data_IF_247622600879
#
_entry.id   IF_247622600879
#
_cell.length_a   1.000
_cell.length_b   1.000
_cell.length_c   1.000
_cell.angle_alpha   90.00
_cell.angle_beta   90.00
_cell.angle_gamma   90.00
#
_symmetry.space_group_name_H-M   'P 1'
#
loop_
_entity.id
_entity.type
_entity.pdbx_description
1 polymer ?
#
# COMPACT_ATOMS: atom_id res chain seq x y z
N UNK A 1 35.85 31.38 -5.04
CA UNK A 1 36.55 30.50 -5.75
C UNK A 1 36.74 28.93 -5.31
N UNK A 2 36.16 27.86 -5.84
CA UNK A 2 35.90 28.08 -7.28
C UNK A 2 34.85 26.57 -7.06
N UNK A 3 33.64 26.67 -7.86
CA UNK A 3 32.66 25.49 -7.81
C UNK A 3 33.02 24.47 -8.41
N UNK A 4 33.98 24.44 -8.84
CA UNK A 4 34.80 23.10 -9.50
C UNK A 4 35.85 22.74 -8.99
N UNK A 5 36.07 22.49 -7.75
CA UNK A 5 36.79 21.48 -6.47
C UNK A 5 36.39 20.17 -6.94
N UNK A 6 37.04 19.32 -7.54
CA UNK A 6 36.96 18.00 -7.62
C UNK A 6 36.31 17.52 -6.96
N UNK A 7 36.23 17.52 -5.35
CA UNK A 7 35.99 17.11 -3.96
C UNK A 7 34.67 17.10 -4.45
N UNK A 8 34.04 18.66 -4.64
CA UNK A 8 32.48 19.01 -4.92
C UNK A 8 32.07 17.84 -6.22
N UNK A 9 32.41 17.98 -7.16
CA UNK A 9 32.02 17.31 -7.87
C UNK A 9 31.75 15.65 -7.95
N UNK A 10 33.22 15.17 -7.21
CA UNK A 10 32.47 13.26 -6.70
C UNK A 10 31.65 13.45 -5.69
N UNK A 11 31.34 14.47 -4.64
CA UNK A 11 29.72 14.42 -4.00
C UNK A 11 28.86 14.36 -4.33
N UNK A 12 28.71 15.61 -5.44
CA UNK A 12 27.46 15.30 -6.24
C UNK A 12 27.04 14.20 -7.33
N UNK A 13 28.37 13.48 -7.89
CA UNK A 13 28.25 12.51 -8.16
C UNK A 13 27.42 11.14 -7.46
N UNK A 14 28.27 10.73 -6.21
CA UNK A 14 27.91 9.96 -5.29
C UNK A 14 26.27 9.91 -4.97
N UNK A 15 25.78 11.51 -4.55
CA UNK A 15 24.70 12.30 -4.11
C UNK A 15 23.79 11.25 -5.71
N UNK A 16 23.94 11.23 -7.18
CA UNK A 16 23.35 11.22 -7.78
C UNK A 16 23.32 9.66 -7.91
N UNK A 17 24.30 9.08 -7.45
CA UNK A 17 23.64 7.47 -7.12
C UNK A 17 23.14 7.15 -6.09
N UNK A 18 23.05 7.96 -5.12
CA UNK A 18 22.88 7.08 -4.15
C UNK A 18 21.20 7.47 -3.76
N UNK A 19 20.53 8.78 -4.91
CA UNK A 19 19.11 8.68 -5.30
C UNK A 19 18.87 8.06 -5.86
N UNK A 20 19.42 7.26 -6.90
CA UNK A 20 19.02 6.61 -7.97
C UNK A 20 18.59 5.21 -6.89
N UNK A 21 19.80 4.70 -6.31
CA UNK A 21 19.57 3.75 -5.85
C UNK A 21 18.59 3.37 -4.43
N UNK A 22 18.41 4.86 -3.93
CA UNK A 22 17.23 5.29 -2.73
C UNK A 22 15.86 4.94 -3.40
N UNK A 23 15.68 5.48 -5.36
CA UNK A 23 14.47 5.04 -5.45
C UNK A 23 14.21 3.58 -6.37
N UNK A 24 15.42 2.74 -6.50
CA UNK A 24 15.38 1.43 -7.58
C UNK A 24 15.21 0.70 -6.53
N UNK A 25 15.56 0.43 -5.41
CA UNK A 25 15.65 -0.58 -4.63
C UNK A 25 13.47 -0.97 -3.86
N UNK A 26 12.83 0.25 -2.89
CA UNK A 26 11.67 -0.09 -3.53
C UNK A 26 10.98 -0.88 -4.73
N UNK A 27 11.22 0.12 -5.81
CA UNK A 27 10.42 -0.31 -7.18
C UNK A 27 10.76 -1.73 -7.45
N UNK A 28 11.80 -2.57 -7.08
CA UNK A 28 11.88 -3.85 -6.77
C UNK A 28 11.73 -4.56 -5.82
N UNK A 29 12.26 -3.70 -4.86
CA UNK A 29 11.44 -5.13 -3.39
C UNK A 29 9.77 -4.94 -3.78
N UNK A 30 9.04 -3.72 -3.98
CA UNK A 30 7.47 -3.33 -4.81
C UNK A 30 7.57 -5.03 -5.62
N UNK A 31 8.21 -4.80 -6.22
CA UNK A 31 8.03 -5.97 -7.57
C UNK A 31 8.35 -7.53 -7.02
N UNK A 32 9.58 -7.72 -6.41
CA UNK A 32 9.44 -8.91 -5.85
C UNK A 32 8.08 -9.07 -4.95
N UNK A 33 7.64 -8.64 -3.84
CA UNK A 33 6.52 -8.45 -3.00
C UNK A 33 5.19 -9.27 -4.36
N UNK A 34 4.93 -8.30 -5.16
CA UNK A 34 3.72 -8.76 -6.13
C UNK A 34 4.42 -10.03 -6.84
N UNK A 35 5.42 -10.77 -7.42
CA UNK A 35 5.78 -11.60 -7.88
C UNK A 35 5.58 -12.86 -6.98
N UNK A 36 5.60 -12.79 -5.59
CA UNK A 36 5.82 -13.43 -4.23
C UNK A 36 4.33 -13.83 -4.37
N UNK A 37 3.46 -12.75 -4.19
CA UNK A 37 2.01 -12.47 -4.06
C UNK A 37 1.60 -13.41 -4.84
N UNK A 38 1.89 -13.79 -6.59
CA UNK A 38 1.19 -14.20 -7.36
C UNK A 38 1.96 -15.91 -7.53
N UNK A 39 2.84 -16.03 -6.68
CA UNK A 39 3.52 -17.43 -6.56
C UNK A 39 2.58 -18.08 -5.37
N UNK A 40 2.04 -16.77 -4.41
CA UNK A 40 1.55 -18.03 -3.46
C UNK A 40 -0.34 -18.14 -3.92
N UNK A 41 -0.96 -17.01 -4.21
CA UNK A 41 -2.07 -17.21 -4.96
C UNK A 41 -1.68 -18.42 -5.64
N UNK A 42 -1.13 -18.72 -6.54
CA UNK A 42 -1.16 -19.93 -7.54
C UNK A 42 -0.64 -21.57 -6.83
N UNK A 43 -0.31 -21.41 -5.92
CA UNK A 43 0.07 -22.34 -4.24
C UNK A 43 -0.97 -22.59 -3.81
N UNK A 44 -1.71 -21.68 -3.52
CA UNK A 44 -3.29 -22.07 -2.80
C UNK A 44 -4.27 -22.67 -3.97
N UNK A 45 -4.24 -22.07 -4.87
CA UNK A 45 -5.02 -22.48 -6.28
C UNK A 45 -5.06 -23.71 -6.00
N UNK A 46 -3.37 -24.21 -6.18
CA UNK A 46 -2.92 -25.68 -6.74
C UNK A 46 -3.79 -26.71 -5.35
N UNK A 47 -3.51 -26.02 -4.45
CA UNK A 47 -4.02 -26.67 -3.01
C UNK A 47 -5.50 -27.20 -2.64
N UNK A 48 -6.41 -26.02 -3.14
CA UNK A 48 -7.59 -25.94 -3.27
C UNK A 48 -8.13 -26.70 -4.52
N UNK A 49 -7.67 -26.87 -5.95
CA UNK A 49 -8.00 -27.83 -6.34
C UNK A 49 -7.44 -29.08 -6.11
N UNK A 50 -6.75 -29.73 -5.23
CA UNK A 50 -6.21 -31.13 -5.06
C UNK A 50 -7.33 -31.63 -3.99
N UNK A 51 -7.71 -30.63 -2.95
CA UNK A 51 -8.71 -30.86 -2.35
C UNK A 51 -9.79 -31.08 -2.30
N UNK A 52 -10.45 -30.05 -3.82
CA UNK A 52 -11.95 -30.13 -4.75
C UNK A 52 -11.80 -31.65 -5.35
N UNK A 53 -10.70 -32.54 -5.96
CA UNK A 53 -10.35 -33.31 -6.65
C UNK A 53 -10.38 -34.45 -5.83
N UNK A 54 -10.08 -34.67 -4.41
CA UNK A 54 -10.19 -35.90 -3.59
C UNK A 54 -11.70 -35.76 -2.97
N UNK A 55 -12.08 -34.72 -2.87
CA UNK A 55 -13.68 -34.27 -2.05
C UNK A 55 -14.48 -34.91 -2.74
N UNK A 56 -14.52 -34.91 -4.21
CA UNK A 56 -14.96 -35.04 -5.32
C UNK A 56 -14.70 -36.73 -5.49
N UNK A 57 -14.10 -37.38 -5.44
CA UNK A 57 -13.93 -38.80 -5.32
C UNK A 57 -14.19 -39.64 -4.42
N UNK A 58 -14.40 -38.56 -2.64
CA UNK A 58 -15.15 -39.48 -1.59
C UNK A 58 -16.32 -39.14 -1.34
N UNK A 59 -16.99 -38.49 -2.29
CA UNK A 59 -18.31 -37.86 -2.30
C UNK A 59 -19.53 -38.92 -3.03
N UNK A 60 -20.13 -39.67 -2.09
CA UNK A 60 -20.72 -40.63 -2.34
C UNK A 60 -22.32 -40.15 -2.49
N UNK A 61 -22.45 -38.69 -3.17
CA UNK A 61 -23.84 -38.61 -3.24
C UNK A 61 -23.95 -36.88 -3.49
N UNK A 62 -24.83 -36.85 -4.50
CA UNK A 62 -24.66 -35.85 -5.71
C UNK A 62 -25.51 -34.76 -5.34
N UNK A 63 -26.56 -34.62 -4.14
CA UNK A 63 -27.10 -33.52 -3.81
C UNK A 63 -26.09 -32.54 -2.87
N UNK A 64 -24.76 -33.29 -2.45
CA UNK A 64 -23.82 -32.33 -1.54
C UNK A 64 -23.37 -31.77 -2.38
N UNK A 65 -22.95 -32.29 -3.81
CA UNK A 65 -22.01 -31.34 -4.74
C UNK A 65 -22.85 -29.99 -5.34
N UNK A 66 -23.74 -30.31 -5.15
CA UNK A 66 -24.63 -28.41 -5.68
C UNK A 66 -24.83 -27.51 -4.72
N UNK A 67 -24.60 -27.94 -3.70
CA UNK A 67 -24.62 -26.62 -2.60
C UNK A 67 -23.17 -26.04 -2.49
N UNK A 68 -22.14 -27.31 -2.81
CA UNK A 68 -20.38 -26.49 -3.08
C UNK A 68 -20.22 -25.73 -3.99
N UNK A 69 -20.77 -25.93 -5.18
CA UNK A 69 -20.77 -25.57 -6.37
C UNK A 69 -21.48 -23.75 -6.53
N UNK A 70 -22.30 -23.74 -5.81
CA UNK A 70 -23.38 -22.32 -5.50
C UNK A 70 -22.39 -21.66 -4.26
N UNK A 71 -21.20 -22.02 -3.87
CA UNK A 71 -20.60 -21.53 -2.72
C UNK A 71 -19.55 -20.92 -3.87
N UNK A 72 -18.95 -21.48 -4.87
CA UNK A 72 -17.76 -20.65 -5.58
C UNK A 72 -17.71 -19.57 -6.43
N UNK A 73 -19.11 -18.95 -6.37
CA UNK A 73 -18.74 -17.37 -6.87
C UNK A 73 -17.71 -16.72 -5.60
N UNK A 74 -18.55 -17.25 -5.08
CA UNK A 74 -18.63 -16.08 -3.54
C UNK A 74 -16.92 -16.16 -2.71
N UNK A 75 -16.73 -17.45 -3.06
CA UNK A 75 -14.77 -17.76 -2.82
C UNK A 75 -14.59 -17.30 -3.37
N UNK A 76 -14.60 -17.37 -4.60
CA UNK A 76 -13.77 -16.34 -6.12
C UNK A 76 -14.25 -14.79 -5.77
N UNK A 77 -15.02 -14.25 -5.15
CA UNK A 77 -15.04 -12.58 -4.90
C UNK A 77 -14.00 -12.42 -3.68
N UNK A 78 -14.22 -13.46 -2.55
CA UNK A 78 -13.42 -13.22 -1.17
C UNK A 78 -12.08 -13.18 -1.48
N UNK A 79 -11.64 -13.91 -2.46
CA UNK A 79 -10.11 -14.36 -3.13
C UNK A 79 -9.95 -12.95 -3.42
N UNK A 80 -10.78 -12.38 -4.94
CA UNK A 80 -10.05 -11.37 -5.56
C UNK A 80 -9.87 -10.09 -4.54
N UNK A 81 -10.88 -9.85 -3.64
CA UNK A 81 -10.82 -9.06 -2.67
C UNK A 81 -9.85 -9.16 -1.50
N UNK A 82 -9.56 -10.05 -0.95
CA UNK A 82 -8.24 -10.31 -0.67
C UNK A 82 -6.91 -10.00 -1.54
N UNK A 83 -6.97 -10.70 -2.59
CA UNK A 83 -5.64 -10.16 -3.79
C UNK A 83 -5.18 -9.14 -3.65
N UNK A 84 -6.61 -8.34 -3.74
CA UNK A 84 -6.89 -6.59 -4.70
C UNK A 84 -6.36 -6.11 -3.05
N UNK A 85 -7.02 -6.67 -1.99
CA UNK A 85 -5.90 -5.86 -0.56
C UNK A 85 -4.13 -5.93 -0.32
N UNK A 86 -4.11 -7.11 -0.61
CA UNK A 86 -2.70 -6.94 -0.80
C UNK A 86 -1.83 -6.68 -1.15
N UNK A 87 -2.29 -6.23 -3.02
CA UNK A 87 -1.66 -5.26 -3.87
C UNK A 87 -1.63 -4.10 -3.64
N UNK A 88 -2.57 -3.43 -3.01
CA UNK A 88 -3.14 -2.35 -2.41
C UNK A 88 -1.78 -1.99 -1.26
N UNK A 89 -1.65 -3.12 -0.40
CA UNK A 89 -0.53 -2.78 0.62
C UNK A 89 0.86 -2.56 0.50
N UNK A 90 1.27 -3.82 -0.65
CA UNK A 90 2.59 -3.53 -1.46
C UNK A 90 2.63 -2.19 -2.23
N UNK A 91 1.45 -1.82 -2.80
CA UNK A 91 1.87 -0.10 -3.28
C UNK A 91 1.82 0.65 -2.31
N UNK A 92 1.33 0.63 -1.00
CA UNK A 92 1.31 1.28 0.39
C UNK A 92 2.86 1.75 0.76
N UNK A 93 3.21 0.23 0.87
CA UNK A 93 4.34 -0.25 1.63
C UNK A 93 5.44 1.05 0.42
N UNK A 94 5.40 0.62 -0.96
CA UNK A 94 6.21 0.61 -1.40
C UNK A 94 6.49 2.63 -1.54
N UNK A 95 5.34 3.07 -1.98
CA UNK A 95 5.05 4.57 -1.68
C UNK A 95 6.12 5.41 -0.50
N UNK A 96 4.97 4.28 0.92
CA UNK A 96 6.26 4.66 2.33
C UNK A 96 7.80 5.05 2.11
N UNK A 97 8.22 4.18 1.67
CA UNK A 97 9.87 3.85 1.49
C UNK A 97 9.77 5.20 0.67
N UNK A 98 9.32 5.68 -0.46
CA UNK A 98 9.98 6.30 -1.38
C UNK A 98 9.46 8.26 -1.07
N UNK A 99 8.39 7.79 0.25
CA UNK A 99 8.11 9.36 0.81
C UNK A 99 9.64 9.27 1.68
N UNK A 100 10.28 8.41 2.40
CA UNK A 100 11.05 8.28 3.40
C UNK A 100 12.37 8.93 2.74
N UNK A 101 12.69 8.45 1.04
CA UNK A 101 13.69 9.26 0.37
C UNK A 101 13.51 10.45 0.08
N UNK A 102 12.14 10.72 -0.18
CA UNK A 102 12.10 12.36 -0.69
C UNK A 102 11.48 13.32 1.07
N UNK A 103 11.28 12.97 2.23
CA UNK A 103 11.99 13.20 3.44
C UNK A 103 13.37 13.56 3.69
N UNK A 104 14.28 12.57 3.27
CA UNK A 104 15.69 12.73 3.77
C UNK A 104 16.13 13.44 2.93
N UNK A 105 15.38 13.65 1.54
CA UNK A 105 16.64 14.96 0.89
C UNK A 105 15.80 16.13 1.24
N UNK A 106 14.48 16.35 1.65
CA UNK A 106 13.83 17.53 2.11
C UNK A 106 14.83 18.14 3.66
N UNK A 107 14.91 17.11 4.16
CA UNK A 107 15.82 16.99 5.52
C UNK A 107 17.64 17.96 4.96
N UNK A 108 18.11 17.09 4.04
CA UNK A 108 19.37 17.82 3.38
C UNK A 108 19.05 19.27 3.18
N UNK A 109 18.29 19.57 1.96
CA UNK A 109 17.67 20.91 1.75
C UNK A 109 17.65 21.92 2.93
N UNK A 110 16.60 21.60 3.85
CA UNK A 110 16.82 22.46 4.82
C UNK A 110 17.72 22.57 5.85
N UNK A 111 18.79 21.64 6.22
CA UNK A 111 19.45 22.48 6.52
C UNK A 111 20.60 23.19 5.76
N UNK A 112 21.64 22.59 4.78
CA UNK A 112 21.68 23.36 3.84
C UNK A 112 21.37 24.95 3.62
N UNK A 113 19.91 25.03 3.21
CA UNK A 113 19.39 26.37 3.55
C UNK A 113 19.75 27.23 4.58
N UNK A 114 19.37 26.18 6.13
CA UNK A 114 19.69 27.34 7.28
C UNK A 114 21.09 27.53 7.35
N UNK A 115 21.72 26.41 6.94
CA UNK A 115 23.47 26.82 7.04
C UNK A 115 23.89 28.36 6.35
N UNK A 116 23.26 28.39 4.68
CA UNK A 116 23.61 29.85 4.25
C UNK A 116 22.43 30.49 5.00
N UNK A 117 21.87 30.59 5.22
CA UNK A 117 20.66 31.60 6.08
C UNK A 117 21.54 32.27 7.02
N UNK A 118 22.32 31.31 7.91
CA UNK A 118 23.02 31.81 9.34
C UNK A 118 24.26 32.01 8.46
N UNK A 119 24.91 31.70 8.03
CA UNK A 119 25.75 32.62 6.97
C UNK A 119 26.22 33.65 6.46
N UNK A 120 24.97 33.89 5.97
CA UNK A 120 24.50 34.83 5.14
C UNK A 120 23.86 35.76 6.52
N UNK A 121 23.11 35.74 7.32
CA UNK A 121 23.23 36.91 8.66
C UNK A 121 24.11 37.18 9.56
N UNK A 122 24.86 36.18 9.05
CA UNK A 122 26.35 36.90 9.97
C UNK A 122 27.44 37.91 9.39
N UNK A 123 27.15 37.88 8.13
CA UNK A 123 27.59 38.56 6.77
C UNK A 123 27.15 39.35 6.48
N UNK A 124 25.18 39.77 6.76
CA UNK A 124 24.62 40.47 5.97
C UNK A 124 24.85 42.07 6.16
N UNK A 125 24.58 42.53 5.40
CA UNK A 125 24.51 44.36 5.73
C UNK A 125 23.31 44.69 6.12
N UNK A 126 23.41 45.66 6.66
CA UNK A 126 22.49 46.31 7.47
C UNK A 126 21.02 46.97 6.35
N UNK A 127 20.12 45.67 6.10
CA UNK A 127 19.19 45.67 5.10
C UNK A 127 18.63 44.54 5.50
N UNK A 128 19.25 43.03 4.90
CA UNK A 128 18.84 41.62 5.13
C UNK A 128 17.21 41.15 5.75
N UNK A 129 16.90 41.82 7.24
CA UNK A 129 16.11 41.48 7.60
C UNK A 129 14.72 41.07 6.73
N UNK A 130 14.06 41.90 6.46
CA UNK A 130 12.51 41.61 5.59
C UNK A 130 12.53 40.50 4.95
N UNK A 131 14.11 40.45 3.59
CA UNK A 131 14.56 38.83 3.09
C UNK A 131 14.30 37.83 4.19
N UNK A 132 15.09 37.83 4.81
CA UNK A 132 15.34 36.61 6.03
C UNK A 132 13.85 36.07 6.53
N UNK A 133 13.23 36.85 6.87
CA UNK A 133 12.30 36.78 7.09
C UNK A 133 10.79 36.52 6.20
N UNK A 134 11.01 36.84 5.37
CA UNK A 134 10.14 36.35 3.51
C UNK A 134 10.66 35.29 3.64
N UNK A 135 11.68 34.61 3.76
CA UNK A 135 12.19 33.27 3.70
C UNK A 135 12.01 32.28 4.70
N UNK A 136 12.13 32.75 5.13
CA UNK A 136 11.41 31.59 6.38
C UNK A 136 10.03 31.33 6.93
N UNK A 137 8.86 32.68 6.20
CA UNK A 137 7.86 32.37 5.96
C UNK A 137 7.07 31.46 4.79
N UNK A 138 8.72 31.49 3.48
CA UNK A 138 8.27 30.53 2.59
C UNK A 138 8.69 29.10 3.18
N UNK A 139 9.79 28.98 3.79
CA UNK A 139 9.83 27.63 4.35
C UNK A 139 8.66 27.05 5.04
N UNK A 140 7.81 27.64 6.16
CA UNK A 140 7.31 27.09 6.70
C UNK A 140 6.23 27.19 6.07
N UNK A 141 5.65 28.05 4.97
CA UNK A 141 4.78 27.65 3.76
C UNK A 141 4.48 26.23 3.17
N UNK A 142 5.96 25.77 2.87
CA UNK A 142 5.90 24.93 2.00
C UNK A 142 6.12 23.59 2.70
N UNK A 143 6.42 23.56 4.25
CA UNK A 143 6.41 22.87 5.26
C UNK A 143 4.80 22.43 5.53
N UNK A 144 3.80 23.49 5.93
CA UNK A 144 2.88 22.98 5.81
C UNK A 144 2.14 22.69 4.41
N UNK A 145 2.41 22.80 3.50
CA UNK A 145 2.01 22.38 2.54
C UNK A 145 2.42 20.61 2.20
N UNK A 146 3.47 20.86 2.56
CA UNK A 146 4.13 18.81 2.15
C UNK A 146 2.97 18.44 3.65
N UNK A 147 2.64 19.19 4.87
CA UNK A 147 2.38 17.95 5.70
C UNK A 147 1.04 17.87 5.27
N UNK A 148 -0.06 18.92 4.52
CA UNK A 148 -1.20 18.72 3.95
C UNK A 148 -1.06 17.57 2.96
N UNK A 149 -0.33 17.37 2.32
CA UNK A 149 -0.22 15.99 0.83
C UNK A 149 -0.06 15.09 1.68
N UNK A 150 0.34 14.80 2.84
CA UNK A 150 1.07 14.08 3.84
C UNK A 150 -0.25 13.65 4.32
N UNK A 151 -1.09 14.53 5.15
CA UNK A 151 -2.47 14.05 5.27
C UNK A 151 -3.56 13.73 4.63
N UNK A 152 -3.32 14.23 3.32
CA UNK A 152 -4.54 13.95 2.19
C UNK A 152 -4.29 12.41 1.75
N UNK A 153 -2.74 11.97 1.57
CA UNK A 153 -2.21 10.81 1.31
C UNK A 153 -2.71 9.96 2.45
N UNK A 154 -2.60 9.87 3.68
CA UNK A 154 -2.96 8.95 4.56
C UNK A 154 -4.66 8.57 4.75
N UNK A 155 -5.09 9.54 4.65
CA UNK A 155 -6.78 9.57 4.09
C UNK A 155 -7.10 9.01 3.34
N UNK A 156 -6.35 8.95 2.52
CA UNK A 156 -6.86 8.18 0.89
C UNK A 156 -6.54 7.06 1.47
N UNK A 157 -5.46 6.76 1.81
CA UNK A 157 -5.20 5.19 2.35
C UNK A 157 -6.46 4.39 3.04
N UNK A 158 -6.19 5.22 4.17
CA UNK A 158 -7.72 4.83 5.25
C UNK A 158 -8.99 4.70 4.60
N UNK A 159 -9.32 5.10 4.00
CA UNK A 159 -10.42 5.44 3.02
C UNK A 159 -10.33 4.12 1.93
N UNK A 160 -9.50 3.74 1.31
CA UNK A 160 -9.40 2.67 0.82
C UNK A 160 -8.98 1.42 1.70
N UNK A 161 -8.88 1.24 2.73
CA UNK A 161 -8.65 0.34 3.95
C UNK A 161 -10.51 -0.02 4.17
N UNK A 162 -10.97 1.01 4.69
CA UNK A 162 -11.90 1.23 4.88
C UNK A 162 -12.92 0.49 3.49
N UNK A 163 -12.96 1.09 2.76
CA UNK A 163 -13.62 0.20 1.52
C UNK A 163 -13.39 -1.49 1.63
N UNK A 164 -12.13 -2.03 1.72
CA UNK A 164 -12.09 -3.12 1.22
C UNK A 164 -12.84 -3.65 3.16
N UNK A 165 -12.58 -3.49 4.11
CA UNK A 165 -13.49 -3.65 5.18
C UNK A 165 -14.92 -3.99 5.25
N UNK A 166 -15.51 -2.76 4.73
CA UNK A 166 -16.91 -3.14 4.02
C UNK A 166 -17.01 -3.98 2.75
N UNK A 167 -16.49 -3.90 2.35
CA UNK A 167 -16.84 -5.22 1.00
C UNK A 167 -16.62 -6.86 2.07
N UNK A 168 -15.13 -6.83 2.41
CA UNK A 168 -15.47 -8.06 3.30
C UNK A 168 -16.67 -8.42 4.57
N UNK A 169 -16.97 -7.54 4.87
CA UNK A 169 -17.78 -7.64 5.99
C UNK A 169 -19.40 -7.92 5.51
N UNK A 170 -19.88 -7.26 4.16
CA UNK A 170 -20.78 -7.57 3.13
C UNK A 170 -20.85 -8.77 2.58
N UNK A 171 -19.73 -9.29 2.08
CA UNK A 171 -19.40 -10.68 1.27
C UNK A 171 -19.82 -11.36 2.90
N UNK A 172 -19.30 -11.42 3.85
CA UNK A 172 -19.45 -11.97 4.93
C UNK A 172 -20.91 -12.50 5.29
N UNK A 173 -21.64 -11.08 5.52
CA UNK A 173 -23.24 -11.13 5.59
C UNK A 173 -23.52 -12.27 5.16
N UNK A 174 -23.61 -11.86 3.40
CA UNK A 174 -24.14 -12.37 2.79
C UNK A 174 -24.33 -13.96 2.48
N UNK A 175 -23.39 -14.11 2.69
CA UNK A 175 -22.33 -15.63 3.12
C UNK A 175 -23.29 -16.69 4.16
N UNK A 176 -23.38 -15.57 5.14
CA UNK A 176 -24.17 -15.95 6.50
C UNK A 176 -25.90 -16.13 6.31
N UNK A 177 -26.18 -15.50 5.41
CA UNK A 177 -27.70 -15.72 4.73
C UNK A 177 -28.10 -16.97 4.15
N UNK A 178 -27.28 -17.11 2.86
CA UNK A 178 -27.08 -17.75 2.12
C UNK A 178 -27.06 -19.42 3.14
N UNK A 179 -26.07 -19.50 4.00
CA UNK A 179 -26.30 -20.63 4.70
C UNK A 179 -27.35 -20.90 5.56
N UNK A 180 -27.87 -19.70 6.08
CA UNK A 180 -29.23 -19.89 6.75
C UNK A 180 -30.36 -20.15 6.61
N UNK A 181 -30.45 -19.79 4.74
CA UNK A 181 -31.39 -20.04 4.26
C UNK A 181 -31.49 -21.61 3.55
N UNK A 182 -30.23 -21.94 3.18
CA UNK A 182 -29.87 -23.42 2.98
C UNK A 182 -30.36 -24.40 4.45
N UNK A 183 -30.57 -24.19 5.50
CA UNK A 183 -30.68 -24.70 6.38
C UNK A 183 -32.03 -24.89 6.57
N UNK A 184 -33.07 -23.87 6.54
CA UNK A 184 -34.13 -23.77 6.50
C UNK A 184 -34.67 -24.79 5.80
N UNK A 185 -34.26 -24.67 3.95
CA UNK A 185 -35.30 -25.00 3.42
C UNK A 185 -34.64 -26.71 3.29
N UNK A 186 -33.19 -27.48 3.68
CA UNK A 186 -32.94 -28.51 4.72
C UNK A 186 -34.13 -29.03 5.57
N UNK A 187 -34.61 -28.19 6.40
CA UNK A 187 -35.10 -28.39 7.60
C UNK A 187 -36.70 -28.64 7.45
N UNK A 188 -36.71 -27.83 6.46
CA UNK A 188 -38.33 -28.14 5.61
C UNK A 188 -38.84 -29.50 4.91
N UNK A 189 -37.60 -30.04 3.94
CA UNK A 189 -37.62 -31.20 3.42
C UNK A 189 -37.19 -32.22 4.50
N UNK A 190 -36.97 -31.99 5.17
CA UNK A 190 -37.18 -33.52 6.42
C UNK A 190 -38.50 -33.37 7.15
N UNK A 191 -38.97 -32.37 7.24
CA UNK A 191 -40.46 -32.60 7.57
C UNK A 191 -41.67 -33.07 6.66
N UNK A 192 -41.52 -32.87 5.58
CA UNK A 192 -42.08 -33.03 4.50
C UNK A 192 -42.04 -34.79 4.04
N UNK A 193 -41.29 -35.41 4.48
CA UNK A 193 -40.56 -36.51 4.53
C UNK A 193 -40.80 -37.94 5.74
N UNK A 194 -41.54 -37.18 6.85
CA UNK A 194 -41.57 -37.82 7.77
C UNK A 194 -43.34 -37.68 8.10
#
# INVERSE_FOLDING_TARGET
MSVFAPEKLNAEYQSGIAAWFAIARPAIQGFEAVVELNLQAARTALEEYEDKLKNAFNSSNPAVGFAQQVAVPQEAAGKAVSYGRHLFDIAVSTQSEWAKVAQAQYEQNDKRLKDVLGELSKHAPAGSAPVVAALNSALSAATAAADSVRAATGQAIEAAQSGFDAVSETATRGAKQTAAAARKDAAAARESAA
#
